data_IF_467684463955
#
_entry.id   IF_467684463955
#
_cell.length_a   1.000
_cell.length_b   1.000
_cell.length_c   1.000
_cell.angle_alpha   90.00
_cell.angle_beta   90.00
_cell.angle_gamma   90.00
#
_symmetry.space_group_name_H-M   'P 1'
#
loop_
_entity.id
_entity.type
_entity.pdbx_description
1 polymer ?
#
# COMPACT_ATOMS: atom_id res chain seq x y z
N UNK A 1 -12.53 16.55 19.78
CA UNK A 1 -12.03 15.11 20.13
C UNK A 1 -11.08 14.75 19.06
N UNK A 2 -9.56 14.75 19.42
CA UNK A 2 -8.92 14.18 18.60
C UNK A 2 -8.50 12.68 18.81
N UNK A 3 -9.61 11.77 18.03
CA UNK A 3 -9.74 10.42 17.66
C UNK A 3 -8.28 10.07 17.03
N UNK A 4 -7.39 9.57 18.13
CA UNK A 4 -5.63 8.86 18.28
C UNK A 4 -6.21 7.94 16.99
N UNK A 5 -5.73 8.26 15.92
CA UNK A 5 -5.35 7.54 14.22
C UNK A 5 -4.75 6.55 14.81
N UNK A 6 -4.79 5.28 14.70
CA UNK A 6 -3.87 4.41 15.46
C UNK A 6 -3.31 3.97 13.95
N UNK A 7 -1.79 4.62 13.70
CA UNK A 7 -1.23 3.87 12.20
C UNK A 7 -0.96 2.14 12.59
N UNK A 8 -1.23 1.73 11.33
CA UNK A 8 -1.10 0.48 11.04
C UNK A 8 0.26 0.12 11.17
N UNK A 9 1.02 -0.61 11.26
CA UNK A 9 2.33 -1.32 10.74
C UNK A 9 2.23 -1.84 9.42
N UNK A 10 3.68 -1.56 9.17
CA UNK A 10 3.79 -1.48 7.96
C UNK A 10 4.02 -3.18 7.52
N UNK A 11 4.19 -3.66 8.54
CA UNK A 11 3.93 -5.62 8.57
C UNK A 11 2.42 -5.74 7.95
N UNK A 12 1.25 -4.98 8.74
CA UNK A 12 -0.24 -5.43 8.72
C UNK A 12 -0.48 -4.30 7.17
N UNK A 13 -0.23 -3.29 7.18
CA UNK A 13 -0.26 -3.07 5.51
C UNK A 13 -0.41 -3.58 4.73
N UNK A 14 1.21 -4.18 4.39
CA UNK A 14 1.56 -5.50 3.35
C UNK A 14 0.67 -6.57 3.46
N UNK A 15 0.05 -7.31 4.76
CA UNK A 15 -0.87 -8.49 4.90
C UNK A 15 -2.30 -7.91 4.36
N UNK A 16 -2.53 -7.05 4.57
CA UNK A 16 -3.91 -6.76 4.05
C UNK A 16 -3.54 -6.33 2.54
N UNK A 17 -2.65 -6.33 1.97
CA UNK A 17 -3.00 -5.49 0.44
C UNK A 17 -2.85 -6.96 0.45
N UNK A 18 -1.49 -7.87 0.53
CA UNK A 18 -1.25 -9.07 0.27
C UNK A 18 -2.90 -9.71 0.21
N UNK A 19 -3.29 -10.13 0.72
CA UNK A 19 -4.57 -11.14 1.11
C UNK A 19 -5.58 -10.48 0.19
N UNK A 20 -5.85 -9.33 0.03
CA UNK A 20 -6.54 -8.68 -0.73
C UNK A 20 -6.32 -9.20 -2.37
N UNK A 21 -5.51 -9.08 -2.82
CA UNK A 21 -5.24 -8.94 -4.26
C UNK A 21 -4.78 -10.89 -4.37
N UNK A 22 -4.22 -11.77 -3.47
CA UNK A 22 -4.73 -13.13 -3.60
C UNK A 22 -5.94 -14.03 -3.55
N UNK A 23 -6.69 -12.94 -3.02
CA UNK A 23 -8.18 -13.38 -2.89
C UNK A 23 -9.19 -12.88 -3.89
N UNK A 24 -8.87 -11.21 -4.77
CA UNK A 24 -9.27 -11.34 -5.88
C UNK A 24 -9.32 -12.13 -7.11
N UNK A 25 -7.33 -12.27 -7.21
CA UNK A 25 -7.00 -12.74 -8.56
C UNK A 25 -7.61 -12.40 -9.77
N UNK A 26 -7.62 -10.84 -9.62
CA UNK A 26 -7.78 -10.64 -10.92
C UNK A 26 -7.49 -8.35 -10.58
N UNK A 27 -6.98 -8.27 -11.60
CA UNK A 27 -6.95 -6.90 -11.85
C UNK A 27 -8.03 -5.75 -11.58
N UNK A 28 -7.92 -4.55 -10.70
CA UNK A 28 -8.90 -3.90 -10.55
C UNK A 28 -8.66 -2.46 -11.45
N UNK A 29 -9.52 -2.75 -12.69
CA UNK A 29 -9.37 -1.57 -14.22
C UNK A 29 -10.99 -1.09 -13.97
N UNK A 30 -10.75 0.03 -15.06
CA UNK A 30 -12.09 0.14 -15.80
C UNK A 30 -12.41 -0.57 -16.69
N UNK A 31 -13.33 -0.03 -17.46
CA UNK A 31 -14.04 -0.40 -18.96
C UNK A 31 -13.13 -0.14 -20.05
N UNK A 32 -12.01 0.78 -19.86
CA UNK A 32 -10.92 0.73 -21.04
C UNK A 32 -9.61 -0.05 -20.71
N UNK A 33 -9.68 -0.69 -19.24
CA UNK A 33 -8.77 -1.34 -18.89
C UNK A 33 -7.83 -0.99 -18.13
N UNK A 34 -7.74 0.52 -17.81
CA UNK A 34 -6.99 1.58 -17.21
C UNK A 34 -7.19 1.11 -15.64
N UNK A 35 -5.66 0.82 -14.73
CA UNK A 35 -5.53 0.80 -13.16
C UNK A 35 -6.42 1.38 -12.69
N UNK A 36 -7.65 1.09 -11.24
CA UNK A 36 -7.73 2.48 -10.45
C UNK A 36 -7.72 1.45 -8.94
N UNK A 37 -8.10 2.20 -8.32
CA UNK A 37 -8.22 2.03 -6.79
C UNK A 37 -9.48 1.48 -6.46
N UNK A 38 -10.19 1.64 -7.36
CA UNK A 38 -11.67 0.82 -7.35
C UNK A 38 -12.18 1.14 -8.48
N UNK A 39 -11.97 -0.29 -9.28
CA UNK A 39 -12.32 -0.74 -10.82
C UNK A 39 -13.69 -1.50 -10.32
N UNK A 40 -14.13 -1.93 -12.17
CA UNK A 40 -15.55 -2.69 -12.30
C UNK A 40 -15.72 -3.64 -10.97
N UNK A 41 -17.30 -4.22 -11.24
CA UNK A 41 -17.68 -4.84 -10.00
C UNK A 41 -17.05 -5.19 -8.88
N UNK A 42 -16.87 -3.65 -8.02
CA UNK A 42 -16.81 -3.92 -6.83
C UNK A 42 -14.96 -4.09 -6.72
N UNK A 43 -14.52 -4.30 -7.58
CA UNK A 43 -12.83 -4.75 -7.71
C UNK A 43 -12.76 -3.37 -6.91
N UNK A 44 -11.03 -3.71 -6.13
CA UNK A 44 -10.20 -2.87 -5.64
C UNK A 44 -8.78 -3.40 -5.65
N UNK A 45 -7.48 -2.36 -6.19
CA UNK A 45 -6.18 -2.55 -6.00
C UNK A 45 -5.90 -2.61 -4.90
N UNK A 46 -4.31 -3.17 -4.43
CA UNK A 46 -4.34 -3.08 -2.78
C UNK A 46 -4.48 -1.95 -2.58
N UNK A 47 -3.63 -1.06 -2.67
CA UNK A 47 -3.80 0.19 -2.35
C UNK A 47 -4.97 0.80 -2.01
N UNK A 48 -6.57 0.28 -2.78
CA UNK A 48 -7.79 0.68 -2.65
C UNK A 48 -8.08 0.09 -1.84
N UNK A 49 -8.16 -1.44 -1.68
CA UNK A 49 -8.34 -1.96 -0.28
C UNK A 49 -7.71 -1.49 1.14
N UNK A 50 -6.62 -0.83 1.06
CA UNK A 50 -6.32 0.07 2.48
C UNK A 50 -6.95 1.45 2.77
N UNK A 51 -7.57 1.96 1.52
CA UNK A 51 -8.56 3.48 1.98
C UNK A 51 -9.93 2.49 2.39
N UNK A 52 -10.24 3.66 3.33
CA UNK A 52 -11.23 3.34 3.82
C UNK A 52 -12.48 3.87 3.16
N UNK A 53 -13.94 3.17 3.00
CA UNK A 53 -14.87 3.83 1.97
C UNK A 53 -15.41 5.32 2.68
N UNK A 54 -15.04 5.30 3.60
CA UNK A 54 -15.54 6.91 4.14
C UNK A 54 -13.97 8.03 3.94
N UNK A 55 -13.63 7.62 3.17
CA UNK A 55 -12.15 8.44 2.88
C UNK A 55 -11.49 8.19 0.93
N UNK A 56 -12.29 7.36 0.46
CA UNK A 56 -12.53 7.15 -0.67
C UNK A 56 -12.87 8.56 -1.29
N UNK A 57 -12.13 9.07 -2.50
CA UNK A 57 -13.22 9.89 -3.79
C UNK A 57 -12.97 9.74 -4.91
N UNK A 58 -13.53 9.92 -5.76
CA UNK A 58 -13.28 9.51 -7.10
C UNK A 58 -12.10 10.55 -7.80
N UNK A 59 -11.78 11.22 -7.19
CA UNK A 59 -10.58 12.22 -7.36
C UNK A 59 -9.78 11.70 -7.10
N UNK A 60 -9.13 10.86 -6.44
CA UNK A 60 -7.99 10.19 -6.30
C UNK A 60 -7.53 9.47 -6.91
N UNK A 61 -8.71 8.76 -7.98
CA UNK A 61 -8.04 7.77 -9.11
C UNK A 61 -7.52 8.67 -10.60
N UNK A 62 -6.40 7.61 -10.54
CA UNK A 62 -5.33 7.84 -11.94
C UNK A 62 -4.25 8.79 -11.14
N UNK A 63 -4.25 9.34 -9.51
CA UNK A 63 -2.93 9.71 -8.90
C UNK A 63 -2.51 8.23 -8.56
N UNK A 64 -1.29 8.72 -9.34
CA UNK A 64 -0.30 7.64 -8.62
C UNK A 64 0.58 7.61 -7.55
N UNK A 65 0.73 6.38 -6.37
CA UNK A 65 1.61 6.76 -5.37
C UNK A 65 2.63 6.89 -5.34
N UNK A 66 3.26 7.44 -6.29
CA UNK A 66 4.41 7.89 -6.62
C UNK A 66 4.60 9.51 -6.10
N UNK A 67 3.51 10.29 -6.45
CA UNK A 67 3.23 11.55 -5.95
C UNK A 67 3.50 11.61 -4.35
N UNK A 68 3.62 10.58 -3.72
CA UNK A 68 3.66 10.42 -1.96
C UNK A 68 5.04 10.33 -1.73
N UNK A 69 5.75 10.82 -2.57
CA UNK A 69 7.32 11.13 -2.67
C UNK A 69 7.57 12.63 -2.55
N UNK A 70 6.76 13.37 -2.72
CA UNK A 70 6.51 14.70 -2.38
C UNK A 70 5.60 14.99 -1.23
N UNK A 71 6.67 15.20 0.28
CA UNK A 71 5.71 15.81 1.09
C UNK A 71 4.53 16.68 0.78
N UNK A 72 3.45 16.27 1.08
CA UNK A 72 2.27 16.87 0.58
C UNK A 72 0.87 16.61 1.03
N UNK A 73 -0.61 17.53 1.38
CA UNK A 73 -1.47 16.95 1.15
C UNK A 73 -2.42 17.07 -0.08
N UNK A 74 -2.15 15.97 -0.68
CA UNK A 74 -2.44 15.98 -2.00
C UNK A 74 -3.99 14.57 -1.68
N UNK A 75 -4.93 14.67 -2.22
CA UNK A 75 -6.33 14.01 -1.88
C UNK A 75 -5.66 12.48 -2.03
N UNK A 76 -4.86 12.25 -2.29
CA UNK A 76 -4.59 10.55 -2.18
C UNK A 76 -3.84 10.78 -1.02
N UNK A 77 -2.74 11.10 -0.29
CA UNK A 77 -1.93 11.22 0.79
C UNK A 77 -2.54 11.49 2.08
N UNK A 78 -3.45 12.39 1.86
CA UNK A 78 -4.94 12.71 3.08
C UNK A 78 -5.69 11.10 3.07
N UNK A 79 -6.66 10.87 1.62
CA UNK A 79 -7.20 9.30 2.24
C UNK A 79 -6.62 8.53 2.78
N UNK A 80 -5.05 8.17 2.65
CA UNK A 80 -3.87 7.50 3.04
C UNK A 80 -4.16 7.47 4.53
N UNK A 81 -3.75 8.32 4.87
CA UNK A 81 -3.88 8.96 6.31
C UNK A 81 -4.98 8.69 7.30
N UNK A 82 -5.89 9.30 6.78
CA UNK A 82 -7.13 8.61 7.58
C UNK A 82 -7.35 7.69 7.59
N UNK A 83 -7.09 6.96 6.74
CA UNK A 83 -7.05 5.50 6.88
C UNK A 83 -6.33 4.63 7.45
N UNK A 84 -5.14 5.36 8.04
CA UNK A 84 -4.40 4.74 9.10
C UNK A 84 -3.07 4.24 8.69
N UNK A 85 -2.81 4.93 7.43
CA UNK A 85 -1.31 4.53 6.42
C UNK A 85 -0.83 5.65 6.67
N UNK A 86 0.77 5.42 7.14
CA UNK A 86 1.73 6.28 7.30
C UNK A 86 2.41 6.69 6.36
N UNK A 87 1.80 7.71 5.31
CA UNK A 87 2.70 8.58 4.03
C UNK A 87 3.96 8.86 4.17
N UNK A 88 4.03 9.49 5.92
CA UNK A 88 5.23 10.28 5.79
C UNK A 88 6.10 9.38 6.22
N UNK A 89 6.45 7.94 6.03
CA UNK A 89 7.25 7.08 6.31
C UNK A 89 7.94 6.42 4.90
N UNK A 90 9.29 6.76 4.87
CA UNK A 90 9.92 6.45 3.17
C UNK A 90 9.48 4.95 2.95
N UNK A 91 9.57 3.90 3.85
CA UNK A 91 9.38 2.36 3.89
C UNK A 91 7.87 2.39 3.33
N UNK A 92 6.73 3.02 4.04
CA UNK A 92 5.35 2.73 3.58
C UNK A 92 5.25 3.37 2.29
N UNK A 93 5.96 4.45 1.67
CA UNK A 93 6.04 4.79 0.11
C UNK A 93 6.00 3.89 -0.42
N UNK A 94 7.56 2.86 -0.19
CA UNK A 94 7.90 2.33 -1.21
C UNK A 94 7.09 1.32 -1.72
N UNK A 95 6.73 0.20 -0.26
CA UNK A 95 5.89 -0.75 0.03
C UNK A 95 4.37 -0.43 -0.94
N UNK A 96 4.23 0.77 -1.21
CA UNK A 96 2.94 1.46 -1.54
C UNK A 96 2.80 1.19 -3.39
N UNK A 97 4.12 2.02 -3.59
CA UNK A 97 4.80 1.49 -5.23
C UNK A 97 5.16 0.33 -5.50
N UNK A 98 6.00 -0.89 -4.58
CA UNK A 98 5.55 -1.81 -4.88
C UNK A 98 4.43 -2.96 -5.37
N UNK A 99 3.69 -2.68 -4.61
CA UNK A 99 2.19 -3.09 -4.38
C UNK A 99 1.43 -2.57 -5.73
N UNK A 100 1.37 -1.40 -6.51
CA UNK A 100 1.05 -0.60 -7.34
C UNK A 100 1.93 -1.19 -8.48
N UNK A 101 2.60 -1.11 -8.40
CA UNK A 101 3.96 -2.11 -9.71
C UNK A 101 3.36 -3.52 -10.05
N UNK A 102 3.49 -4.46 -8.74
CA UNK A 102 2.64 -5.79 -9.09
C UNK A 102 1.41 -5.95 -9.43
N UNK A 103 0.25 -5.33 -9.19
CA UNK A 103 -1.30 -5.01 -9.26
C UNK A 103 -0.89 -4.49 -11.02
N UNK A 104 -0.20 -3.87 -11.54
CA UNK A 104 -0.26 -2.71 -12.69
C UNK A 104 0.29 -3.35 -13.93
N UNK A 105 1.33 -3.89 -13.55
CA UNK A 105 2.98 -4.30 -14.09
C UNK A 105 3.03 -6.10 -14.29
N UNK A 106 2.42 -6.88 -13.58
CA UNK A 106 2.70 -8.45 -13.24
C UNK A 106 1.50 -8.70 -13.57
N UNK A 107 1.64 -10.16 -14.44
CA UNK A 107 0.55 -11.01 -15.04
C UNK A 107 0.16 -11.24 -13.50
N UNK A 108 -0.77 -11.55 -13.28
CA UNK A 108 -1.69 -12.11 -12.17
C UNK A 108 -0.80 -13.56 -11.23
N UNK A 109 -0.61 -14.25 -12.14
CA UNK A 109 -0.16 -16.09 -12.03
C UNK A 109 1.42 -15.61 -11.16
N UNK A 110 1.57 -14.08 -11.43
CA UNK A 110 3.05 -13.92 -10.75
C UNK A 110 2.96 -13.34 -9.89
N UNK A 111 1.99 -12.80 -9.05
CA UNK A 111 1.49 -11.98 -7.84
C UNK A 111 2.26 -12.92 -6.59
N UNK A 112 1.81 -13.87 -6.26
CA UNK A 112 2.56 -14.98 -5.62
C UNK A 112 3.41 -14.48 -4.95
N UNK A 113 4.47 -15.05 -6.42
CA UNK A 113 5.82 -14.86 -5.65
C UNK A 113 6.54 -13.26 -5.70
N UNK A 114 5.62 -12.34 -6.66
CA UNK A 114 6.26 -11.03 -6.67
C UNK A 114 6.15 -10.25 -4.94
N UNK A 115 4.78 -11.28 -4.49
CA UNK A 115 4.49 -10.87 -2.72
C UNK A 115 5.26 -11.03 -1.79
N UNK A 116 5.73 -12.83 -2.48
CA UNK A 116 6.83 -13.13 -1.31
C UNK A 116 8.33 -12.27 -1.47
N UNK A 117 8.76 -11.51 -2.46
CA UNK A 117 9.80 -11.23 -2.16
C UNK A 117 9.66 -9.41 -1.69
N UNK A 118 8.21 -9.14 -1.59
CA UNK A 118 8.22 -7.78 -0.83
C UNK A 118 8.12 -8.45 0.45
N UNK A 119 7.70 -9.21 1.12
CA UNK A 119 7.75 -9.84 2.52
C UNK A 119 8.73 -10.02 2.71
N UNK A 120 10.22 -10.88 2.29
CA UNK A 120 11.57 -11.29 2.29
C UNK A 120 12.34 -9.83 2.44
N UNK A 121 11.77 -8.56 1.63
CA UNK A 121 12.40 -7.34 1.91
C UNK A 121 12.12 -6.96 3.21
N UNK A 122 10.48 -6.64 3.77
CA UNK A 122 10.28 -6.19 5.00
C UNK A 122 11.20 -6.80 6.19
N UNK A 123 10.99 -8.25 6.14
CA UNK A 123 11.80 -8.79 7.25
C UNK A 123 13.21 -9.15 7.42
N UNK A 124 13.92 -8.62 6.11
CA UNK A 124 14.94 -8.44 6.02
C UNK A 124 15.46 -6.64 6.64
N UNK A 125 14.61 -5.96 6.73
CA UNK A 125 15.06 -4.29 6.56
C UNK A 125 14.41 -4.47 8.22
N UNK A 126 13.53 -5.31 8.70
CA UNK A 126 13.29 -5.45 10.69
C UNK A 126 14.37 -5.83 11.10
N UNK A 127 14.65 -7.08 10.90
CA UNK A 127 16.42 -7.73 11.20
C UNK A 127 17.20 -6.70 11.54
N UNK A 128 17.56 -5.91 10.31
CA UNK A 128 18.53 -4.83 9.93
C UNK A 128 18.45 -3.82 10.99
N UNK A 129 17.16 -3.00 11.34
CA UNK A 129 16.99 -2.26 12.17
C UNK A 129 16.87 -2.90 13.76
N UNK A 130 17.12 -3.99 13.79
CA UNK A 130 16.96 -4.54 15.26
C UNK A 130 18.65 -4.64 15.76
N UNK A 131 19.47 -4.64 14.59
CA UNK A 131 20.56 -4.74 15.09
C UNK A 131 21.18 -3.58 15.28
N UNK A 132 20.63 -2.82 14.70
CA UNK A 132 21.18 -1.33 15.03
C UNK A 132 21.04 -0.74 15.84
N UNK A 133 19.86 -1.61 17.11
CA UNK A 133 19.51 -0.87 18.37
C UNK A 133 20.07 -1.19 19.22
N UNK A 134 20.99 -2.37 19.38
CA UNK A 134 21.87 -2.75 20.20
C UNK A 134 22.61 -2.16 20.95
N UNK A 135 22.63 -1.53 22.00
CA UNK A 135 23.19 -0.51 22.44
C UNK A 135 24.80 -0.90 22.98
N UNK A 136 26.09 -0.58 22.28
CA UNK A 136 27.27 -1.10 21.95
C UNK A 136 27.69 -0.48 24.08
N UNK A 137 27.54 -2.01 25.07
CA UNK A 137 28.05 -1.60 26.44
C UNK A 137 29.45 -1.94 26.50
N UNK A 138 30.11 -1.30 27.16
CA UNK A 138 31.54 -1.41 27.17
C UNK A 138 31.41 -2.11 28.80
#
# INVERSE_FOLDING_TARGET
MEGKVTRLAIEDLFERARAHLLAQQCRSEDADGEPRYRGQGNRRCGIGALIDDAHYRADIEGLGVSLLRVPGNDPLSCALRRSGVDVDDDRVVELLIDLQDIHDLQAIDNWPTALEAVRCRLAGAALASAAASTPDMP
#
